data_IF_993097630506
#
_entry.id   IF_993097630506
#
_cell.length_a   1.000
_cell.length_b   1.000
_cell.length_c   1.000
_cell.angle_alpha   90.00
_cell.angle_beta   90.00
_cell.angle_gamma   90.00
#
_symmetry.space_group_name_H-M   'P 1'
#
loop_
_entity.id
_entity.type
_entity.pdbx_description
1 polymer ?
#
# COMPACT_ATOMS: atom_id res chain seq x y z
N UNK A 1 15.43 24.44 -6.30
CA UNK A 1 14.89 23.68 -7.09
C UNK A 1 13.92 23.26 -7.33
N UNK A 2 12.98 22.52 -8.22
CA UNK A 2 11.91 21.74 -8.57
C UNK A 2 12.11 20.48 -7.83
N UNK A 3 11.55 19.85 -6.76
CA UNK A 3 12.16 18.45 -6.53
C UNK A 3 11.60 17.64 -7.63
N UNK A 4 11.69 16.65 -7.97
CA UNK A 4 11.96 15.61 -9.05
C UNK A 4 11.56 14.48 -8.64
N UNK A 5 10.62 13.61 -8.92
CA UNK A 5 10.13 12.13 -8.63
C UNK A 5 9.81 11.87 -9.51
N UNK A 6 10.69 11.31 -10.58
CA UNK A 6 10.33 10.25 -11.97
C UNK A 6 9.04 9.20 -11.92
N UNK A 7 9.78 8.36 -10.61
CA UNK A 7 9.10 7.45 -10.39
C UNK A 7 7.57 7.38 -9.97
N UNK A 8 6.97 8.45 -9.19
CA UNK A 8 5.85 9.23 -9.23
C UNK A 8 4.71 8.31 -10.14
N UNK A 9 5.28 8.75 -11.68
CA UNK A 9 4.64 7.99 -12.61
C UNK A 9 4.15 6.52 -12.60
N UNK A 10 4.94 5.43 -12.55
CA UNK A 10 4.26 4.59 -11.86
C UNK A 10 3.40 4.05 -11.33
N UNK A 11 3.09 4.91 -9.58
CA UNK A 11 1.90 5.34 -9.29
C UNK A 11 0.88 5.81 -9.56
N UNK A 12 1.25 6.60 -9.92
CA UNK A 12 -0.04 7.10 -10.90
C UNK A 12 -0.61 6.00 -11.75
N UNK A 13 -0.05 5.25 -12.50
CA UNK A 13 -0.82 4.70 -13.49
C UNK A 13 -1.53 3.31 -12.42
N UNK A 14 -1.12 3.33 -11.02
CA UNK A 14 -1.48 2.67 -10.42
C UNK A 14 -2.98 2.94 -9.49
N UNK A 15 -2.56 3.89 -9.12
CA UNK A 15 -3.79 5.46 -9.20
C UNK A 15 -4.94 5.24 -9.82
N UNK A 16 -4.37 5.31 -11.16
CA UNK A 16 -5.91 5.19 -12.62
C UNK A 16 -6.99 4.04 -12.50
N UNK A 17 -5.93 2.82 -12.25
CA UNK A 17 -6.41 1.38 -12.31
C UNK A 17 -7.03 1.19 -11.10
N UNK A 18 -6.66 1.72 -9.92
CA UNK A 18 -7.13 1.50 -8.61
C UNK A 18 -8.47 2.34 -8.44
N UNK A 19 -9.10 3.97 -9.22
CA UNK A 19 -10.21 4.15 -9.73
C UNK A 19 -11.18 3.77 -10.21
N UNK A 20 -10.61 2.57 -11.31
CA UNK A 20 -11.56 1.39 -11.84
C UNK A 20 -12.05 0.35 -10.97
N UNK A 21 -11.34 -0.19 -10.17
CA UNK A 21 -11.21 -1.15 -9.16
C UNK A 21 -12.74 -0.28 -7.94
N UNK A 22 -12.04 0.73 -7.42
CA UNK A 22 -13.17 1.44 -6.69
C UNK A 22 -15.00 2.10 -7.51
N UNK A 23 -14.80 2.01 -8.77
CA UNK A 23 -16.00 1.93 -9.30
C UNK A 23 -16.94 1.13 -9.33
N UNK A 24 -16.21 -0.28 -9.53
CA UNK A 24 -16.65 -1.75 -9.52
C UNK A 24 -17.30 -1.69 -8.35
N UNK A 25 -16.49 -1.49 -7.37
CA UNK A 25 -16.90 -2.07 -5.90
C UNK A 25 -18.16 -1.03 -5.85
N UNK A 26 -18.22 0.28 -5.82
CA UNK A 26 -19.82 0.67 -5.67
C UNK A 26 -20.74 0.43 -6.67
N UNK A 27 -20.47 0.15 -7.77
CA UNK A 27 -21.33 -0.61 -8.91
C UNK A 27 -22.32 -1.63 -7.98
N UNK A 28 -21.56 -2.48 -7.32
CA UNK A 28 -21.86 -3.90 -7.00
C UNK A 28 -22.42 -2.95 -5.98
N UNK A 29 -22.19 -2.69 -4.81
CA UNK A 29 -22.53 -2.46 -3.69
C UNK A 29 -24.36 -1.98 -3.62
N UNK A 30 -24.19 -0.79 -4.79
CA UNK A 30 -25.66 0.10 -5.08
C UNK A 30 -26.26 -0.97 -5.82
N UNK A 31 -25.78 -1.83 -6.72
CA UNK A 31 -26.70 -2.44 -7.36
C UNK A 31 -27.28 -4.02 -6.52
N UNK A 32 -26.53 -3.80 -5.69
CA UNK A 32 -27.26 -5.27 -4.72
C UNK A 32 -28.09 -4.55 -3.52
N UNK A 33 -28.02 -3.36 -3.45
CA UNK A 33 -29.24 -2.53 -2.76
C UNK A 33 -30.61 -2.67 -3.91
N UNK A 34 -30.18 -2.13 -5.36
CA UNK A 34 -31.43 -2.39 -6.00
C UNK A 34 -31.95 -3.29 -6.09
N UNK A 35 -31.16 -4.66 -5.93
CA UNK A 35 -31.77 -5.95 -6.70
C UNK A 35 -32.91 -6.12 -5.36
N UNK A 36 -33.49 -5.82 -4.04
CA UNK A 36 -33.75 -6.02 -3.32
C UNK A 36 -35.32 -5.29 -3.38
N UNK A 37 -35.27 -4.30 -4.75
CA UNK A 37 -36.44 -4.09 -5.02
C UNK A 37 -37.10 -4.07 -6.10
N UNK A 38 -36.04 -5.08 -7.21
CA UNK A 38 -36.42 -5.00 -8.38
C UNK A 38 -36.87 -6.21 -8.67
N UNK A 39 -37.87 -6.34 -9.97
CA UNK A 39 -38.65 -7.92 -10.05
C UNK A 39 -38.43 -7.69 -11.75
N UNK A 40 -38.64 -8.92 -12.47
CA UNK A 40 -38.45 -8.87 -13.67
C UNK A 40 -37.49 -8.80 -14.94
N UNK A 41 -37.51 -8.40 -16.07
CA UNK A 41 -36.21 -8.13 -16.55
C UNK A 41 -35.04 -6.84 -16.71
N UNK A 42 -36.08 -5.67 -15.37
CA UNK A 42 -34.98 -5.17 -14.83
C UNK A 42 -33.67 -5.45 -13.68
N UNK A 43 -34.43 -6.64 -12.68
CA UNK A 43 -33.55 -7.64 -11.80
C UNK A 43 -32.61 -8.16 -12.86
N UNK A 44 -33.15 -8.72 -13.64
CA UNK A 44 -31.75 -9.00 -14.87
C UNK A 44 -30.86 -8.29 -15.32
N UNK A 45 -30.69 -7.14 -15.86
CA UNK A 45 -30.00 -6.61 -16.10
C UNK A 45 -29.42 -5.89 -15.26
N UNK A 46 -29.95 -5.62 -13.65
CA UNK A 46 -28.93 -5.52 -12.78
C UNK A 46 -27.54 -5.87 -12.51
N UNK A 47 -28.16 -7.79 -12.40
CA UNK A 47 -27.57 -8.86 -12.21
C UNK A 47 -25.86 -8.88 -12.71
N UNK A 48 -26.75 -8.77 -14.13
CA UNK A 48 -25.64 -9.23 -15.33
C UNK A 48 -24.98 -7.36 -15.07
N UNK A 49 -25.45 -6.18 -14.85
CA UNK A 49 -24.07 -5.17 -14.18
C UNK A 49 -23.44 -5.48 -13.63
N UNK A 50 -23.99 -6.03 -12.12
CA UNK A 50 -22.85 -6.72 -11.38
C UNK A 50 -22.08 -7.54 -11.25
N UNK A 51 -22.27 -8.17 -12.64
CA UNK A 51 -21.36 -9.68 -12.93
C UNK A 51 -20.41 -9.21 -13.64
N UNK A 52 -20.60 -8.23 -14.26
CA UNK A 52 -19.59 -7.63 -15.24
C UNK A 52 -18.73 -6.46 -14.51
N UNK A 53 -19.51 -5.92 -13.41
CA UNK A 53 -18.33 -5.20 -12.19
C UNK A 53 -17.84 -5.82 -11.15
N UNK A 54 -18.35 -6.69 -10.81
CA UNK A 54 -17.30 -7.82 -10.08
C UNK A 54 -15.75 -8.42 -10.94
N UNK A 55 -16.07 -8.80 -12.13
CA UNK A 55 -15.33 -9.78 -13.36
C UNK A 55 -14.63 -8.47 -13.51
N UNK A 56 -14.90 -7.53 -13.95
CA UNK A 56 -13.84 -6.17 -13.95
C UNK A 56 -13.03 -5.91 -12.67
N UNK A 57 -13.67 -5.90 -11.54
CA UNK A 57 -12.79 -6.00 -10.15
C UNK A 57 -12.22 -6.25 -10.07
N UNK A 58 -12.27 -8.01 -9.95
CA UNK A 58 -11.32 -8.62 -9.96
C UNK A 58 -9.98 -8.89 -10.93
N UNK A 59 -10.15 -8.79 -12.46
CA UNK A 59 -9.12 -8.12 -13.36
C UNK A 59 -8.60 -7.50 -13.06
N UNK A 60 -8.93 -6.17 -13.05
CA UNK A 60 -8.23 -4.54 -12.66
C UNK A 60 -7.37 -4.93 -11.15
N UNK A 61 -7.95 -5.60 -10.47
CA UNK A 61 -6.88 -6.17 -8.62
C UNK A 61 -5.81 -6.85 -9.42
N UNK A 62 -6.18 -8.02 -10.33
CA UNK A 62 -4.60 -8.90 -10.87
C UNK A 62 -3.88 -8.05 -11.44
N UNK A 63 -4.72 -7.16 -12.51
CA UNK A 63 -3.01 -5.90 -12.96
C UNK A 63 -2.64 -5.55 -12.50
N UNK A 64 -2.94 -4.61 -11.22
CA UNK A 64 -2.48 -3.93 -10.16
C UNK A 64 -1.40 -5.02 -9.27
N UNK A 65 -1.67 -6.41 -8.57
CA UNK A 65 -1.05 -6.76 -7.94
C UNK A 65 0.14 -7.47 -8.83
N UNK A 66 0.43 -7.83 -9.69
CA UNK A 66 0.76 -8.33 -10.79
C UNK A 66 1.80 -7.53 -11.88
N UNK A 67 1.58 -6.68 -12.59
CA UNK A 67 2.15 -5.71 -13.28
C UNK A 67 2.36 -4.77 -12.79
N UNK A 68 1.70 -3.74 -12.22
CA UNK A 68 1.81 -2.04 -11.65
C UNK A 68 2.57 -2.23 -10.49
N UNK A 69 2.06 -2.41 -9.82
CA UNK A 69 2.98 -2.45 -8.29
C UNK A 69 4.35 -2.67 -8.36
N UNK A 70 4.30 -3.93 -8.93
CA UNK A 70 6.02 -4.75 -8.75
C UNK A 70 6.69 -3.80 -9.95
N UNK A 71 6.29 -3.29 -10.16
CA UNK A 71 7.02 -2.47 -11.51
C UNK A 71 7.40 -0.72 -10.79
N UNK A 72 6.42 -0.48 -10.09
CA UNK A 72 6.59 0.83 -9.27
C UNK A 72 7.72 0.34 -8.11
N UNK A 73 7.93 -0.23 -7.54
CA UNK A 73 8.49 -1.03 -5.97
C UNK A 73 9.63 -1.35 -6.53
N UNK A 74 9.97 -1.57 -7.77
CA UNK A 74 11.18 -2.30 -8.76
C UNK A 74 11.79 -0.73 -8.90
N UNK A 75 11.18 0.22 -9.56
CA UNK A 75 11.68 1.59 -9.55
C UNK A 75 12.14 2.40 -8.30
N UNK A 76 11.34 1.79 -7.35
CA UNK A 76 11.74 2.67 -6.19
C UNK A 76 12.92 2.20 -5.79
N UNK A 77 13.05 0.90 -5.18
CA UNK A 77 14.17 -0.10 -4.65
C UNK A 77 15.43 0.42 -5.68
N UNK A 78 15.52 0.70 -6.82
CA UNK A 78 16.90 1.34 -7.39
C UNK A 78 17.03 2.43 -6.92
N UNK A 79 16.17 3.57 -7.13
CA UNK A 79 16.24 5.20 -6.84
C UNK A 79 16.93 4.86 -5.30
N UNK A 80 16.09 3.85 -3.90
CA UNK A 80 16.63 3.96 -3.36
C UNK A 80 18.01 3.70 -2.74
N UNK A 81 18.66 2.84 -4.03
CA UNK A 81 19.91 2.34 -4.14
C UNK A 81 21.03 3.43 -4.03
N UNK A 82 20.72 3.89 -5.95
CA UNK A 82 21.25 5.13 -6.25
C UNK A 82 21.33 6.24 -5.41
N UNK A 83 19.92 6.61 -4.71
CA UNK A 83 20.38 7.42 -3.83
C UNK A 83 21.05 7.57 -2.58
N UNK A 84 21.41 6.71 -1.97
CA UNK A 84 22.29 6.19 -0.66
C UNK A 84 23.29 5.90 -0.87
N UNK A 85 23.88 5.93 -2.41
CA UNK A 85 25.30 5.57 -2.39
C UNK A 85 26.00 6.14 -3.78
N UNK A 86 25.01 6.93 -4.38
CA UNK A 86 25.72 8.42 -5.11
C UNK A 86 25.68 7.46 -6.47
N UNK A 87 24.90 7.03 -7.21
CA UNK A 87 25.03 5.42 -8.19
C UNK A 87 24.21 6.62 -9.06
N UNK A 88 24.57 6.30 -10.48
CA UNK A 88 23.43 6.51 -11.46
C UNK A 88 23.34 5.27 -12.47
N UNK A 89 22.11 4.22 -12.04
CA UNK A 89 21.87 3.00 -12.12
C UNK A 89 20.38 3.21 -13.25
N UNK A 90 20.22 4.29 -12.96
CA UNK A 90 18.27 4.30 -13.95
C UNK A 90 17.80 5.73 -14.26
N UNK A 91 17.08 5.71 -15.00
CA UNK A 91 17.21 7.03 -15.57
C UNK A 91 16.00 8.07 -14.98
N UNK A 92 15.15 7.01 -14.09
CA UNK A 92 14.43 7.12 -12.74
C UNK A 92 15.44 8.62 -11.88
N UNK A 93 14.92 10.13 -12.05
CA UNK A 93 15.34 10.30 -10.92
C UNK A 93 14.22 10.91 -9.54
N UNK A 94 15.16 10.93 -8.45
CA UNK A 94 14.40 11.15 -7.16
C UNK A 94 14.93 12.15 -6.18
N UNK A 95 14.87 13.49 -6.75
CA UNK A 95 15.04 14.34 -5.96
C UNK A 95 14.16 15.35 -5.14
N UNK A 96 14.97 15.46 -3.63
CA UNK A 96 14.21 15.37 -2.66
C UNK A 96 13.08 14.56 -1.98
N UNK A 97 13.23 13.37 -2.56
CA UNK A 97 12.05 12.50 -1.67
C UNK A 97 12.58 11.51 -0.30
N UNK A 98 13.69 11.90 -0.15
CA UNK A 98 14.42 11.37 1.61
C UNK A 98 14.93 13.01 1.71
N UNK A 99 14.21 12.86 3.39
CA UNK A 99 15.01 13.75 3.88
C UNK A 99 16.29 13.47 4.78
N UNK A 100 17.03 13.28 4.30
CA UNK A 100 18.33 12.72 4.81
C UNK A 100 19.91 13.52 3.88
N UNK A 101 20.69 13.95 4.55
CA UNK A 101 21.69 14.76 4.10
C UNK A 101 23.07 14.09 4.36
N UNK A 102 22.60 13.10 4.64
CA UNK A 102 24.16 12.00 4.64
C UNK A 102 24.73 11.84 3.37
N UNK A 103 26.07 12.08 3.62
CA UNK A 103 26.82 11.67 2.32
C UNK A 103 26.96 9.94 2.46
N UNK A 104 27.53 9.79 0.66
CA UNK A 104 26.58 8.34 0.26
C UNK A 104 27.21 6.71 1.11
N UNK A 105 26.45 6.25 1.28
CA UNK A 105 27.31 5.82 2.64
C UNK A 105 25.95 4.11 3.08
N UNK A 106 26.57 3.39 3.62
CA UNK A 106 25.36 2.33 4.26
C UNK A 106 24.66 3.08 5.41
N UNK A 107 24.71 3.74 5.83
CA UNK A 107 24.62 4.61 7.04
C UNK A 107 23.17 5.21 5.87
N UNK A 108 23.24 5.93 5.33
CA UNK A 108 22.65 6.80 4.65
C UNK A 108 21.12 5.68 3.47
N UNK A 109 22.01 4.17 3.22
CA UNK A 109 21.01 3.53 3.52
C UNK A 109 19.40 3.23 4.08
N UNK A 110 20.39 2.52 5.27
CA UNK A 110 19.69 2.51 6.42
C UNK A 110 19.15 3.76 7.16
N UNK A 111 18.80 4.95 6.94
CA UNK A 111 18.33 5.80 7.39
C UNK A 111 17.00 6.35 6.54
N UNK A 112 17.48 6.45 5.24
CA UNK A 112 16.61 5.88 3.86
C UNK A 112 15.47 5.22 4.27
N UNK A 113 15.81 3.94 4.16
CA UNK A 113 14.97 2.80 4.64
C UNK A 113 14.05 3.09 6.13
N UNK A 114 14.81 3.60 7.01
CA UNK A 114 13.99 4.19 8.22
C UNK A 114 12.75 5.27 7.92
N UNK A 115 12.89 6.22 7.21
CA UNK A 115 12.11 7.34 6.85
C UNK A 115 10.67 6.56 5.97
N UNK A 116 11.51 5.41 5.04
CA UNK A 116 10.43 4.66 4.41
C UNK A 116 9.50 4.05 5.57
N UNK A 117 10.01 2.97 6.49
CA UNK A 117 9.35 2.50 7.33
C UNK A 117 8.52 3.29 8.23
N UNK A 118 8.92 4.53 8.61
CA UNK A 118 8.06 5.44 9.32
C UNK A 118 7.09 6.35 8.69
N UNK A 119 7.06 6.59 7.08
CA UNK A 119 6.30 7.01 6.57
C UNK A 119 5.13 6.19 6.25
N UNK A 120 5.62 4.68 5.73
CA UNK A 120 5.09 3.26 5.64
C UNK A 120 3.86 3.19 6.71
N UNK A 121 4.14 3.21 7.89
CA UNK A 121 3.88 2.56 8.91
C UNK A 121 3.11 3.65 9.38
N UNK A 122 2.74 4.96 9.53
CA UNK A 122 1.30 6.10 9.77
C UNK A 122 1.14 6.05 8.97
N UNK A 123 1.18 5.86 7.84
CA UNK A 123 -0.03 6.21 6.38
C UNK A 123 -1.05 4.69 6.73
N UNK A 124 0.04 3.44 6.51
CA UNK A 124 -0.63 2.29 6.96
C UNK A 124 -1.46 2.35 8.00
N UNK A 125 -1.45 2.30 9.06
CA UNK A 125 -2.13 2.92 10.18
C UNK A 125 -3.60 3.85 9.91
N UNK A 126 -3.63 5.13 8.59
CA UNK A 126 -4.44 5.60 8.96
C UNK A 126 -5.68 4.83 7.99
N UNK A 127 -4.78 4.01 7.12
CA UNK A 127 -5.86 3.63 5.78
C UNK A 127 -6.70 2.55 6.50
N UNK A 128 -6.27 1.82 7.91
CA UNK A 128 -7.17 0.52 8.29
C UNK A 128 -9.04 1.19 8.37
N UNK A 129 -9.13 2.51 9.31
CA UNK A 129 -10.62 2.56 9.44
C UNK A 129 -11.36 2.07 7.59
N UNK A 130 -10.61 2.89 6.70
CA UNK A 130 -11.01 2.63 5.21
C UNK A 130 -11.45 1.55 4.67
N UNK A 131 -9.98 0.77 5.11
CA UNK A 131 -10.62 -0.64 4.63
C UNK A 131 -11.58 -1.32 5.01
N UNK A 132 -11.71 -1.22 6.47
CA UNK A 132 -12.51 -1.68 7.13
C UNK A 132 -13.93 -1.66 6.61
N UNK A 133 -14.58 -0.40 6.89
CA UNK A 133 -15.71 0.03 5.93
C UNK A 133 -15.81 -0.61 4.67
N UNK A 134 -14.73 -0.62 3.69
CA UNK A 134 -14.96 -1.65 2.30
C UNK A 134 -15.13 -2.78 2.61
N UNK A 135 -14.27 -3.41 3.52
CA UNK A 135 -14.90 -4.58 3.95
C UNK A 135 -16.02 -5.43 4.65
N UNK A 136 -16.28 -4.19 5.18
CA UNK A 136 -18.01 -4.40 5.57
C UNK A 136 -18.79 -4.41 4.43
N UNK A 137 -18.91 -2.87 3.79
CA UNK A 137 -19.52 -2.71 2.83
C UNK A 137 -19.75 -4.07 1.24
N UNK A 138 -18.57 -4.82 1.65
CA UNK A 138 -18.03 -6.30 0.38
C UNK A 138 -19.14 -7.44 1.42
N UNK A 139 -18.97 -7.73 2.36
CA UNK A 139 -19.77 -8.32 3.13
C UNK A 139 -21.41 -8.44 3.56
N UNK A 140 -21.94 -7.14 3.06
CA UNK A 140 -23.01 -6.88 3.27
C UNK A 140 -23.83 -6.72 2.09
N UNK A 141 -22.76 -6.71 0.97
CA UNK A 141 -23.35 -7.00 -0.95
C UNK A 141 -23.25 -8.55 -0.80
N UNK A 142 -22.13 -9.05 0.14
CA UNK A 142 -22.36 -10.93 0.24
C UNK A 142 -23.93 -11.56 1.00
N UNK A 143 -23.80 -11.06 1.76
CA UNK A 143 -24.99 -11.29 2.74
C UNK A 143 -26.44 -11.13 1.65
N UNK A 144 -26.47 -10.04 0.75
CA UNK A 144 -28.00 -9.60 -0.01
C UNK A 144 -27.59 -10.56 -1.02
N UNK A 145 -26.26 -10.74 -1.44
CA UNK A 145 -26.45 -11.71 -2.74
C UNK A 145 -26.92 -12.92 -2.12
N UNK A 146 -26.62 -13.85 -0.87
CA UNK A 146 -27.30 -14.99 -0.69
C UNK A 146 -28.14 -15.09 -0.38
N UNK A 147 -28.99 -13.81 0.21
CA UNK A 147 -30.57 -14.38 0.46
C UNK A 147 -31.51 -14.04 -0.91
N UNK A 148 -31.06 -13.21 -2.03
CA UNK A 148 -31.78 -12.87 -2.74
C UNK A 148 -31.51 -14.18 -4.03
N UNK A 149 -30.59 -14.61 -4.05
CA UNK A 149 -30.65 -15.38 -5.46
C UNK A 149 -30.72 -16.77 -5.02
N UNK A 150 -31.70 -17.32 -6.29
CA UNK A 150 -31.34 -18.60 -6.20
C UNK A 150 -30.27 -19.86 -6.81
N UNK A 151 -30.63 -21.35 -6.85
CA UNK A 151 -29.44 -21.95 -7.73
C UNK A 151 -29.12 -21.64 -9.25
N UNK A 152 -30.32 -20.63 -9.80
CA UNK A 152 -30.08 -20.28 -11.29
C UNK A 152 -29.12 -19.37 -11.79
N UNK A 153 -28.79 -18.56 -10.48
CA UNK A 153 -27.45 -17.59 -10.16
C UNK A 153 -26.90 -17.64 -9.92
N UNK A 154 -26.01 -19.12 -9.80
CA UNK A 154 -25.29 -19.81 -8.81
C UNK A 154 -23.73 -19.33 -9.52
N UNK A 155 -23.20 -18.80 -10.88
CA UNK A 155 -22.16 -17.89 -11.19
C UNK A 155 -21.84 -17.14 -10.35
N UNK A 156 -23.10 -15.88 -10.48
CA UNK A 156 -23.08 -14.86 -9.30
C UNK A 156 -22.31 -14.62 -8.25
N UNK A 157 -23.18 -15.69 -7.34
CA UNK A 157 -22.67 -16.54 -6.05
C UNK A 157 -21.18 -16.64 -5.82
N UNK A 158 -20.59 -17.26 -6.62
CA UNK A 158 -19.48 -17.74 -6.55
C UNK A 158 -18.44 -16.53 -6.70
N UNK A 159 -18.84 -15.88 -7.92
CA UNK A 159 -18.00 -14.16 -8.10
C UNK A 159 -18.16 -13.30 -7.12
N UNK A 160 -19.30 -13.51 -6.75
CA UNK A 160 -19.50 -12.43 -5.32
C UNK A 160 -18.52 -13.07 -3.93
N UNK A 161 -18.57 -14.08 -3.79
CA UNK A 161 -17.69 -14.75 -2.89
C UNK A 161 -16.11 -14.57 -3.10
N UNK A 162 -15.81 -14.39 -4.09
CA UNK A 162 -14.54 -14.60 -4.78
C UNK A 162 -14.09 -12.78 -4.26
N UNK A 163 -14.81 -11.97 -4.90
CA UNK A 163 -14.75 -10.56 -4.54
C UNK A 163 -15.24 -10.17 -3.45
N UNK A 164 -16.14 -10.40 -2.57
CA UNK A 164 -16.29 -10.20 -1.05
C UNK A 164 -15.01 -10.57 -0.17
N UNK A 165 -14.01 -11.53 -0.90
CA UNK A 165 -13.30 -12.76 0.02
C UNK A 165 -11.72 -11.68 -0.24
N UNK A 166 -11.72 -11.31 -1.77
CA UNK A 166 -10.43 -10.16 -1.62
C UNK A 166 -10.73 -8.76 -0.70
N UNK A 167 -11.77 -8.29 -0.73
CA UNK A 167 -11.92 -6.87 0.30
C UNK A 167 -11.41 -7.08 1.82
N UNK A 168 -11.91 -8.27 2.05
CA UNK A 168 -11.31 -8.70 3.53
C UNK A 168 -10.37 -9.63 4.07
N UNK A 169 -9.69 -9.99 2.68
CA UNK A 169 -7.86 -10.54 2.69
C UNK A 169 -7.35 -9.44 2.30
N UNK A 170 -7.72 -8.41 1.73
CA UNK A 170 -7.26 -6.80 1.95
C UNK A 170 -7.03 -6.32 3.04
N UNK A 171 -8.15 -6.20 4.08
CA UNK A 171 -7.93 -6.07 4.97
C UNK A 171 -6.82 -6.20 6.06
N UNK A 172 -6.79 -7.61 6.58
CA UNK A 172 -6.56 -8.77 7.11
C UNK A 172 -5.07 -8.60 7.02
N UNK A 173 -4.60 -8.59 5.37
CA UNK A 173 -3.16 -8.41 5.02
C UNK A 173 -3.06 -6.78 5.46
N UNK A 174 -3.45 -5.76 5.14
CA UNK A 174 -3.43 -4.16 5.26
C UNK A 174 -2.90 -4.54 7.25
N UNK A 175 -3.75 -4.97 7.95
CA UNK A 175 -3.40 -5.08 9.35
C UNK A 175 -2.19 -5.80 9.96
N UNK A 176 -1.79 -7.36 9.24
CA UNK A 176 -0.40 -8.04 9.05
C UNK A 176 0.07 -7.07 8.56
N UNK A 177 0.24 -6.29 7.93
CA UNK A 177 1.25 -5.39 7.41
C UNK A 177 1.53 -4.18 8.30
N UNK A 178 0.67 -3.88 8.80
CA UNK A 178 0.83 -2.37 10.00
C UNK A 178 1.65 -3.64 10.76
N UNK A 179 1.11 -4.60 11.87
CA UNK A 179 1.79 -4.88 12.82
C UNK A 179 3.41 -5.32 12.73
N UNK A 180 3.36 -5.96 11.16
CA UNK A 180 4.82 -6.06 11.03
C UNK A 180 6.05 -5.08 10.32
N UNK A 181 5.03 -3.52 10.01
CA UNK A 181 6.22 -2.87 9.99
C UNK A 181 6.13 -1.71 11.19
N UNK A 182 5.20 -1.76 12.26
CA UNK A 182 5.48 -1.81 13.62
C UNK A 182 6.59 -2.37 14.36
N UNK A 183 7.16 -3.14 14.63
CA UNK A 183 7.91 -4.21 14.68
C UNK A 183 9.35 -3.91 14.09
N UNK A 184 9.25 -3.83 13.15
CA UNK A 184 10.83 -3.53 12.06
C UNK A 184 11.10 -2.09 12.72
N UNK A 185 10.24 -0.80 12.76
CA UNK A 185 10.16 0.64 13.41
C UNK A 185 10.33 0.54 14.46
N UNK A 186 9.92 -0.55 15.88
CA UNK A 186 10.42 -0.67 17.03
C UNK A 186 12.08 -1.26 17.09
N UNK A 187 12.64 -2.26 16.18
CA UNK A 187 13.72 -2.72 16.19
C UNK A 187 14.83 -1.25 15.72
N UNK A 188 14.32 -0.65 14.63
CA UNK A 188 15.42 0.07 13.76
C UNK A 188 15.39 1.41 15.16
N UNK A 189 13.92 1.77 15.44
CA UNK A 189 14.01 2.78 16.94
C UNK A 189 15.18 2.30 17.87
N UNK A 190 15.04 0.91 18.46
CA UNK A 190 16.26 0.31 19.41
C UNK A 190 17.29 0.81 18.82
N UNK A 191 17.85 0.79 17.74
CA UNK A 191 19.52 0.69 17.25
C UNK A 191 19.97 2.01 17.43
N UNK A 192 18.70 2.58 16.25
CA UNK A 192 19.28 3.94 16.15
C UNK A 192 19.02 5.10 16.67
N UNK A 193 17.98 5.35 18.15
CA UNK A 193 17.98 6.29 18.55
C UNK A 193 18.09 5.95 20.43
N UNK A 194 18.16 4.77 20.43
CA UNK A 194 18.30 3.88 22.12
C UNK A 194 19.13 3.65 22.46
N UNK A 195 19.84 2.94 21.45
CA UNK A 195 21.12 2.35 22.03
C UNK A 195 22.32 3.73 21.40
N UNK A 196 23.45 3.97 22.21
CA UNK A 196 24.46 5.32 22.20
C UNK A 196 25.58 4.83 21.35
N UNK A 197 25.81 3.40 20.94
CA UNK A 197 27.17 3.28 20.45
C UNK A 197 26.86 1.93 19.39
N UNK A 198 27.53 2.58 17.85
CA UNK A 198 27.07 1.92 16.60
C UNK A 198 28.04 0.95 16.68
N UNK A 199 27.56 -0.41 16.22
CA UNK A 199 28.98 -1.58 16.37
C UNK A 199 28.61 -2.08 14.73
N UNK A 200 29.60 -2.44 14.38
CA UNK A 200 29.73 -3.16 13.00
C UNK A 200 28.62 -4.26 12.86
N UNK A 201 28.11 -4.82 13.87
CA UNK A 201 26.95 -5.75 13.88
C UNK A 201 25.64 -5.26 13.98
N UNK A 202 26.20 -4.27 14.85
CA UNK A 202 24.55 -3.06 14.97
C UNK A 202 24.37 -3.15 13.33
N UNK A 203 25.17 -2.37 12.14
CA UNK A 203 24.72 -2.02 11.09
C UNK A 203 24.95 -3.15 9.67
N UNK A 204 25.20 -4.34 10.29
CA UNK A 204 24.95 -5.77 9.80
C UNK A 204 23.16 -6.16 10.01
N UNK A 205 22.99 -5.77 11.34
CA UNK A 205 21.38 -6.12 11.66
C UNK A 205 20.36 -5.22 10.65
N UNK A 206 21.47 -4.04 10.98
CA UNK A 206 20.14 -2.75 10.51
C UNK A 206 20.02 -3.10 8.97
N UNK A 207 21.06 -3.33 8.55
CA UNK A 207 21.25 -3.97 6.94
C UNK A 207 19.94 -5.00 6.46
N UNK A 208 20.20 -5.63 7.66
CA UNK A 208 19.21 -7.46 7.56
C UNK A 208 17.74 -6.40 7.74
N UNK A 209 17.16 -5.58 8.61
CA UNK A 209 16.16 -4.80 8.50
C UNK A 209 15.49 -4.13 7.50
N UNK A 210 17.00 -3.73 6.56
CA UNK A 210 16.53 -3.08 5.62
C UNK A 210 15.55 -3.98 4.48
N UNK A 211 16.57 -4.82 4.49
CA UNK A 211 16.16 -6.61 3.29
C UNK A 211 14.55 -6.72 3.36
N UNK A 212 14.50 -6.77 5.22
CA UNK A 212 13.02 -7.53 5.66
C UNK A 212 12.18 -6.30 4.95
N UNK A 213 11.90 -5.04 4.83
CA UNK A 213 11.38 -4.20 4.63
C UNK A 213 11.20 -4.41 3.24
N UNK A 214 12.46 -4.33 2.75
CA UNK A 214 11.83 -4.50 1.10
C UNK A 214 10.73 -5.78 0.95
N UNK A 215 11.40 -7.15 1.54
CA UNK A 215 10.17 -8.21 1.48
C UNK A 215 9.07 -7.92 2.31
N UNK A 216 8.73 -7.35 2.68
CA UNK A 216 7.52 -7.16 3.27
C UNK A 216 6.41 -6.05 2.87
N UNK A 217 7.12 -5.14 2.03
CA UNK A 217 6.72 -4.53 1.00
C UNK A 217 6.37 -5.40 -0.38
N UNK A 218 6.77 -5.90 -0.48
CA UNK A 218 6.73 -6.76 -2.10
C UNK A 218 5.81 -8.00 -1.98
N UNK A 219 6.53 -8.57 -0.69
CA UNK A 219 4.82 -9.82 -0.41
C UNK A 219 3.74 -9.22 -0.41
N UNK A 220 3.81 -8.21 0.65
CA UNK A 220 2.08 -7.62 0.80
C UNK A 220 1.41 -7.02 -0.04
N UNK A 221 2.50 -6.39 -0.87
CA UNK A 221 1.46 -5.29 -1.99
C UNK A 221 0.77 -4.52 -1.25
N UNK A 222 0.87 -3.77 -0.08
CA UNK A 222 0.17 -2.82 0.42
C UNK A 222 -0.02 -1.64 -0.16
N UNK A 223 -0.95 -0.80 -1.44
CA UNK A 223 -0.86 0.51 -2.22
C UNK A 223 -1.56 1.27 -0.72
N UNK A 224 0.02 2.23 -0.90
CA UNK A 224 -0.20 3.39 0.12
C UNK A 224 -1.29 4.32 -0.80
N UNK A 225 -2.23 4.83 -0.07
CA UNK A 225 -2.88 5.98 -0.53
C UNK A 225 -2.23 7.18 -1.22
N UNK A 226 -1.84 7.34 -2.32
CA UNK A 226 -1.36 8.93 -2.73
C UNK A 226 -1.76 9.98 -2.14
N UNK A 227 -3.57 10.13 -2.11
CA UNK A 227 -4.22 11.28 -1.27
C UNK A 227 -3.55 11.11 0.08
N UNK A 228 -3.69 10.13 0.36
CA UNK A 228 -3.55 10.14 2.11
C UNK A 228 -1.94 10.56 2.52
N UNK A 229 -1.22 10.23 1.87
CA UNK A 229 0.48 10.45 1.27
C UNK A 229 0.55 11.91 1.40
N UNK A 230 -0.04 12.84 0.41
CA UNK A 230 -0.08 14.06 -0.10
C UNK A 230 -0.28 15.00 1.27
N UNK A 231 -1.79 14.73 1.39
CA UNK A 231 -1.64 15.29 3.35
C UNK A 231 -1.23 15.31 3.68
N UNK A 232 -0.67 13.84 4.27
CA UNK A 232 0.02 13.59 5.75
C UNK A 232 1.39 14.04 5.84
N UNK A 233 2.65 14.29 4.38
CA UNK A 233 3.56 14.43 4.20
C UNK A 233 3.67 15.56 4.78
N UNK A 234 3.17 16.95 5.05
CA UNK A 234 3.94 18.13 5.43
C UNK A 234 3.93 17.65 7.07
N UNK A 235 3.17 17.06 7.72
CA UNK A 235 3.09 16.83 8.52
C UNK A 235 4.25 15.70 8.90
N UNK A 236 4.29 14.45 8.65
CA UNK A 236 5.11 13.46 8.82
C UNK A 236 6.82 13.24 8.67
N UNK A 237 6.95 14.42 7.77
CA UNK A 237 8.24 15.09 7.06
C UNK A 237 8.74 15.92 8.69
N UNK A 238 8.21 16.83 8.78
CA UNK A 238 8.45 17.62 10.07
C UNK A 238 8.86 16.74 11.37
N UNK A 239 8.02 15.73 11.33
CA UNK A 239 7.91 14.86 12.68
C UNK A 239 9.42 13.91 12.13
N UNK A 240 9.64 13.20 11.26
CA UNK A 240 10.87 12.51 10.96
C UNK A 240 11.94 13.57 10.89
N UNK A 241 11.72 14.72 10.40
CA UNK A 241 12.59 16.15 10.67
C UNK A 241 13.53 16.10 12.05
N UNK A 242 12.44 16.15 13.05
CA UNK A 242 12.58 16.12 14.61
C UNK A 242 13.60 14.51 14.96
N UNK A 243 12.63 13.49 14.38
CA UNK A 243 13.26 12.22 14.64
C UNK A 243 14.56 11.90 14.33
N UNK A 244 15.13 12.43 13.35
CA UNK A 244 16.72 11.57 12.48
C UNK A 244 17.62 12.66 12.84
N UNK A 245 17.44 13.98 13.95
CA UNK A 245 18.13 14.36 14.94
C UNK A 245 18.38 13.94 16.08
N UNK A 246 18.28 12.72 16.27
CA UNK A 246 17.98 11.56 17.68
C UNK A 246 18.84 10.54 16.98
N UNK A 247 18.87 10.45 16.04
CA UNK A 247 19.74 9.10 15.32
C UNK A 247 21.26 9.02 15.35
N UNK A 248 21.81 8.13 15.70
CA UNK A 248 23.33 7.63 15.99
C UNK A 248 24.10 8.70 14.94
N UNK A 249 23.62 8.50 13.90
CA UNK A 249 24.50 9.15 13.17
C UNK A 249 24.93 10.28 12.62
N UNK A 250 23.59 11.49 13.61
CA UNK A 250 23.73 13.03 13.60
C UNK A 250 24.28 13.14 14.98
N UNK A 251 25.25 12.26 15.89
CA UNK A 251 25.63 12.53 17.21
C UNK A 251 27.22 12.49 17.42
N UNK A 252 27.62 12.21 15.94
CA UNK A 252 29.32 11.90 15.79
C UNK A 252 30.08 13.07 15.08
#
# INVERSE_FOLDING_TARGET
MSKRDDVSRYYDSNAAVQKVVTYSFIVNIVGSIFTLFSSGTFFHFIILLQFIASFINILFSWLTNFIFFPAAERARRKTLIDNAFDLDTTIDETDGYYNNDLSPSVEKLILNAFESIYFTLNLSQKMIPREAIKSLGAIIVLIITLNVFTTNEFPLIVLQVVFSSSYILGMINLILYYYRLKSLYDDFYKCLIAEKTCSDITIIYLVSLCVEYEIIKGSQQIKISSKLFKELNPKLSANWDKLKTKCIYYHN
#
